data_IF_030197142110
#
_entry.id   IF_030197142110
#
_cell.length_a   1.000
_cell.length_b   1.000
_cell.length_c   1.000
_cell.angle_alpha   90.00
_cell.angle_beta   90.00
_cell.angle_gamma   90.00
#
_symmetry.space_group_name_H-M   'P 1'
#
loop_
_entity.id
_entity.type
_entity.pdbx_description
1 polymer ?
#
# COMPACT_ATOMS: atom_id res chain seq x y z
N UNK A 1 -11.14 9.32 -20.78
CA UNK A 1 -9.94 9.61 -19.76
C UNK A 1 -9.39 8.72 -20.08
N UNK A 2 -7.69 8.54 -20.20
CA UNK A 2 -6.83 7.88 -20.50
C UNK A 2 -6.77 6.73 -19.05
N UNK A 3 -6.78 5.34 -19.03
CA UNK A 3 -6.54 4.96 -18.04
C UNK A 3 -5.45 5.20 -17.92
N UNK A 4 -5.06 5.53 -16.03
CA UNK A 4 -3.52 5.88 -15.65
C UNK A 4 -2.86 4.72 -15.06
N UNK A 5 -4.20 3.69 -14.61
CA UNK A 5 -3.61 1.82 -14.66
C UNK A 5 -2.85 1.57 -15.82
N UNK A 6 -2.96 1.48 -16.71
CA UNK A 6 -2.96 1.25 -18.13
C UNK A 6 -1.21 2.16 -18.18
N UNK A 7 -1.51 3.53 -18.08
CA UNK A 7 -0.14 4.15 -18.23
C UNK A 7 0.77 3.57 -17.45
N UNK A 8 0.52 3.52 -16.18
CA UNK A 8 1.40 3.06 -14.99
C UNK A 8 1.64 1.66 -15.34
N UNK A 9 1.31 0.29 -15.89
CA UNK A 9 1.90 -0.43 -16.24
C UNK A 9 2.60 0.04 -17.35
N UNK A 10 2.66 0.59 -18.85
CA UNK A 10 3.00 0.96 -19.52
C UNK A 10 4.41 1.85 -19.20
N UNK A 11 4.29 2.71 -18.15
CA UNK A 11 5.34 2.97 -17.19
C UNK A 11 6.68 2.74 -17.14
N UNK A 12 5.58 1.30 -16.09
CA UNK A 12 6.38 0.76 -15.28
C UNK A 12 7.82 0.05 -16.52
N UNK A 13 6.98 -1.00 -17.48
CA UNK A 13 7.40 -2.26 -18.47
C UNK A 13 8.44 -1.01 -18.95
N UNK A 14 8.21 -0.01 -19.39
CA UNK A 14 9.51 0.93 -19.45
C UNK A 14 10.87 1.49 -19.48
N UNK A 15 10.41 1.34 -18.11
CA UNK A 15 11.45 1.79 -16.57
C UNK A 15 12.57 0.67 -15.87
N UNK A 16 13.13 0.11 -16.32
CA UNK A 16 13.52 -1.19 -15.51
C UNK A 16 14.39 -1.35 -14.39
N UNK A 17 14.68 0.51 -14.42
CA UNK A 17 14.89 0.84 -12.80
C UNK A 17 14.22 0.65 -11.56
N UNK A 18 12.64 0.91 -11.99
CA UNK A 18 11.80 0.37 -11.11
C UNK A 18 11.57 -0.85 -10.58
N UNK A 19 11.96 -1.82 -11.59
CA UNK A 19 11.82 -3.51 -11.81
C UNK A 19 12.93 -3.70 -10.15
N UNK A 20 13.81 -3.44 -10.20
CA UNK A 20 14.67 -3.62 -9.01
C UNK A 20 14.47 -2.85 -7.92
N UNK A 21 13.61 -1.81 -7.62
CA UNK A 21 12.99 -1.02 -6.53
C UNK A 21 11.99 -1.97 -5.79
N UNK A 22 10.90 -2.54 -7.22
CA UNK A 22 9.86 -3.35 -7.17
C UNK A 22 9.98 -5.02 -6.33
N UNK A 23 11.28 -5.39 -6.73
CA UNK A 23 11.95 -6.61 -6.54
C UNK A 23 12.83 -6.91 -5.14
N UNK A 24 12.97 -5.74 -4.70
CA UNK A 24 13.34 -5.88 -3.35
C UNK A 24 12.76 -5.90 -2.22
N UNK A 25 11.47 -5.28 -2.32
CA UNK A 25 10.62 -6.01 -0.38
C UNK A 25 10.18 -7.22 -0.90
N UNK A 26 9.97 -7.76 -2.15
CA UNK A 26 9.89 -9.16 -2.44
C UNK A 26 10.45 -10.17 -2.09
N UNK A 27 11.96 -10.37 -2.22
CA UNK A 27 13.14 -11.05 -1.47
C UNK A 27 13.63 -10.59 -0.25
N UNK A 28 13.10 -9.33 0.44
CA UNK A 28 13.25 -8.99 1.54
C UNK A 28 11.60 -9.61 2.63
N UNK A 29 11.14 -9.41 2.52
CA UNK A 29 9.50 -10.58 2.52
C UNK A 29 9.81 -12.28 2.67
N UNK A 30 10.34 -12.49 1.73
CA UNK A 30 10.65 -13.54 1.71
C UNK A 30 11.85 -14.28 2.61
N UNK A 31 12.71 -13.58 2.59
CA UNK A 31 14.04 -13.42 3.64
C UNK A 31 13.60 -13.43 5.00
N UNK A 32 12.58 -12.46 5.42
CA UNK A 32 12.22 -12.16 6.74
C UNK A 32 11.07 -13.93 7.18
N UNK A 33 10.30 -14.29 5.99
CA UNK A 33 9.50 -15.62 6.34
C UNK A 33 10.50 -16.30 6.69
N UNK A 34 11.27 -16.59 6.08
CA UNK A 34 12.20 -17.86 6.01
C UNK A 34 12.88 -17.64 7.67
N UNK A 35 13.48 -16.58 7.79
CA UNK A 35 13.82 -16.32 9.06
C UNK A 35 13.03 -16.78 10.35
N UNK A 36 12.18 -15.92 10.34
CA UNK A 36 10.75 -15.98 11.27
C UNK A 36 10.35 -17.74 11.20
N UNK A 37 10.42 -17.99 10.31
CA UNK A 37 10.19 -19.64 10.52
C UNK A 37 10.98 -20.27 11.02
N UNK A 38 12.55 -20.37 10.42
CA UNK A 38 13.34 -21.05 11.52
C UNK A 38 13.55 -20.86 13.02
N UNK A 39 13.62 -19.40 13.28
CA UNK A 39 13.48 -18.43 14.72
C UNK A 39 12.09 -19.39 15.47
N UNK A 40 11.10 -19.27 15.29
CA UNK A 40 9.88 -19.77 15.82
C UNK A 40 9.96 -20.86 15.71
N UNK A 41 9.82 -22.03 15.04
CA UNK A 41 10.15 -23.57 14.86
C UNK A 41 11.35 -24.23 16.45
N UNK A 42 12.55 -23.20 16.41
CA UNK A 42 13.32 -23.26 17.10
C UNK A 42 13.65 -23.27 18.76
N UNK A 43 12.54 -22.29 18.50
CA UNK A 43 12.82 -21.18 19.98
C UNK A 43 11.45 -21.14 20.14
N UNK A 44 10.64 -20.86 20.19
CA UNK A 44 8.90 -20.91 20.60
C UNK A 44 8.30 -22.06 20.76
N UNK A 45 8.60 -23.23 19.18
CA UNK A 45 7.59 -24.08 19.98
C UNK A 45 7.72 -24.56 21.06
N UNK A 46 8.92 -25.44 21.70
CA UNK A 46 8.93 -25.77 22.76
C UNK A 46 8.73 -25.26 24.18
N UNK A 47 9.07 -24.05 24.39
CA UNK A 47 8.04 -23.23 25.63
C UNK A 47 7.05 -23.11 25.47
N UNK A 48 6.07 -22.95 24.35
CA UNK A 48 4.55 -22.75 23.50
C UNK A 48 4.05 -24.66 24.31
N UNK A 49 4.51 -25.09 23.71
CA UNK A 49 4.22 -27.20 24.16
C UNK A 49 4.75 -27.36 25.48
N UNK A 50 5.31 -26.68 25.98
CA UNK A 50 5.25 -26.64 27.63
C UNK A 50 4.56 -25.36 28.63
N UNK A 51 4.16 -24.40 28.01
CA UNK A 51 3.10 -23.56 28.58
C UNK A 51 1.92 -24.34 28.81
N UNK A 52 1.49 -25.00 27.78
CA UNK A 52 0.00 -25.59 27.35
C UNK A 52 -0.30 -26.85 28.14
N UNK A 53 1.43 -27.29 28.77
CA UNK A 53 1.03 -28.52 29.29
C UNK A 53 0.25 -28.13 30.79
N UNK A 54 1.78 -27.35 31.40
CA UNK A 54 1.46 -25.79 32.34
C UNK A 54 0.37 -25.85 32.96
N UNK A 55 -0.63 -25.64 31.60
CA UNK A 55 -1.84 -25.19 31.69
C UNK A 55 -3.31 -26.11 31.98
N UNK A 56 -2.39 -27.09 31.56
CA UNK A 56 -3.08 -28.62 32.11
C UNK A 56 -3.61 -29.37 30.35
N UNK A 57 -2.84 -28.91 29.44
CA UNK A 57 -3.84 -29.48 28.33
C UNK A 57 -2.85 -30.86 28.00
N UNK A 58 -3.47 -31.89 27.61
CA UNK A 58 -2.59 -33.35 27.69
C UNK A 58 -1.72 -33.07 26.72
N UNK A 59 -0.52 -33.64 26.68
CA UNK A 59 0.80 -33.86 26.24
C UNK A 59 0.04 -33.66 24.41
N UNK A 60 -0.28 -34.42 23.82
CA UNK A 60 -0.07 -34.66 22.79
C UNK A 60 -0.86 -34.08 21.29
N UNK A 61 -2.03 -33.34 22.38
CA UNK A 61 -2.82 -31.95 22.16
C UNK A 61 -1.99 -30.30 22.19
N UNK A 62 -1.33 -30.45 23.70
CA UNK A 62 -0.22 -29.03 23.44
C UNK A 62 0.61 -29.15 22.54
N UNK A 63 1.48 -30.12 21.83
CA UNK A 63 2.20 -29.95 20.74
C UNK A 63 1.65 -29.70 19.75
N UNK A 64 0.30 -29.86 19.30
CA UNK A 64 -0.26 -29.66 18.39
C UNK A 64 -0.91 -28.55 18.34
N UNK A 65 -1.66 -27.77 19.35
CA UNK A 65 -1.94 -26.55 19.64
C UNK A 65 -0.57 -25.67 19.06
N UNK A 66 0.54 -26.03 20.03
CA UNK A 66 1.78 -25.33 19.80
C UNK A 66 2.04 -24.71 18.29
N UNK A 67 2.32 -26.08 17.38
CA UNK A 67 2.40 -26.04 16.44
C UNK A 67 1.58 -25.22 15.12
N UNK A 68 0.13 -25.23 16.08
CA UNK A 68 -0.64 -23.83 15.34
C UNK A 68 -0.47 -22.90 15.85
N UNK A 69 -0.26 -22.74 17.01
CA UNK A 69 0.47 -21.17 17.19
C UNK A 69 1.53 -20.70 16.46
N UNK A 70 2.42 -21.69 16.43
CA UNK A 70 3.57 -21.00 15.66
C UNK A 70 3.48 -20.70 14.21
N UNK A 71 2.02 -21.22 13.86
CA UNK A 71 2.04 -21.42 12.42
C UNK A 71 0.96 -19.59 11.95
N UNK A 72 0.23 -19.70 12.95
CA UNK A 72 -0.45 -18.05 13.05
C UNK A 72 0.82 -16.83 13.77
N UNK A 73 1.25 -17.07 14.24
CA UNK A 73 2.76 -16.13 14.67
C UNK A 73 3.12 -16.02 13.54
N UNK A 74 3.86 -17.22 12.45
CA UNK A 74 4.63 -16.58 11.36
C UNK A 74 3.72 -15.82 10.58
N UNK A 75 2.32 -16.51 10.39
CA UNK A 75 1.76 -15.66 9.39
C UNK A 75 1.90 -14.26 9.97
N UNK A 76 1.05 -13.74 11.11
CA UNK A 76 0.96 -12.94 11.98
C UNK A 76 2.74 -11.50 11.60
N UNK A 77 3.24 -12.31 11.99
CA UNK A 77 4.92 -11.40 11.93
C UNK A 77 5.00 -11.31 10.38
N UNK A 78 4.63 -12.47 9.33
CA UNK A 78 5.32 -11.94 7.91
C UNK A 78 4.03 -10.87 7.29
N UNK A 79 2.96 -11.36 7.92
CA UNK A 79 2.10 -10.25 7.20
C UNK A 79 1.94 -8.83 7.52
N UNK A 80 2.26 -8.64 9.03
CA UNK A 80 2.62 -7.06 9.76
C UNK A 80 3.96 -6.42 8.98
N UNK A 81 4.74 -7.24 8.85
CA UNK A 81 6.21 -7.16 7.78
C UNK A 81 6.02 -6.79 6.81
N UNK A 82 5.14 -7.56 5.29
CA UNK A 82 4.82 -7.24 4.16
C UNK A 82 4.13 -6.03 4.51
N UNK A 83 2.76 -5.49 5.24
CA UNK A 83 2.34 -4.02 5.44
C UNK A 83 3.14 -2.99 5.57
N UNK A 84 4.38 -3.08 6.27
CA UNK A 84 5.39 -2.13 6.37
C UNK A 84 5.82 -1.77 5.04
N UNK A 85 6.28 -2.79 4.96
CA UNK A 85 7.38 -2.77 3.80
C UNK A 85 6.90 -2.64 2.34
N UNK A 86 5.71 -2.75 2.09
CA UNK A 86 5.06 -2.85 0.61
C UNK A 86 4.31 -0.76 0.73
N UNK A 87 4.07 -0.53 2.01
CA UNK A 87 4.03 0.77 2.05
C UNK A 87 4.98 1.68 1.95
N UNK A 88 6.07 1.64 2.36
CA UNK A 88 7.65 2.03 2.38
C UNK A 88 7.80 2.23 0.43
N UNK A 89 7.75 1.34 -0.20
CA UNK A 89 8.19 1.03 -1.61
C UNK A 89 7.43 1.24 -2.16
N UNK A 90 5.97 1.49 -2.07
CA UNK A 90 4.70 2.36 -2.78
C UNK A 90 5.07 3.47 -2.67
N UNK A 91 5.32 4.45 -1.36
CA UNK A 91 5.99 5.72 -1.96
C UNK A 91 7.36 6.12 -2.17
N UNK A 92 8.47 5.02 -1.94
CA UNK A 92 9.57 5.76 -3.07
C UNK A 92 9.54 4.91 -4.73
N UNK A 93 8.51 4.61 -4.91
CA UNK A 93 8.31 4.33 -6.02
C UNK A 93 7.32 5.73 -6.79
N UNK A 94 6.26 6.31 -6.10
CA UNK A 94 6.06 7.54 -6.17
C UNK A 94 6.59 9.00 -6.29
N UNK A 95 7.62 8.76 -5.38
CA UNK A 95 8.76 9.86 -5.18
C UNK A 95 9.35 10.12 -6.64
N UNK A 96 10.06 8.65 -7.06
CA UNK A 96 11.15 8.56 -8.31
C UNK A 96 10.09 9.02 -9.32
N UNK A 97 9.00 8.30 -9.14
CA UNK A 97 7.66 8.33 -10.47
C UNK A 97 7.54 10.32 -10.63
N UNK A 98 7.12 11.15 -9.53
CA UNK A 98 7.14 12.56 -9.22
C UNK A 98 8.61 13.19 -9.95
N UNK A 99 9.69 12.71 -9.40
CA UNK A 99 11.07 13.09 -9.76
C UNK A 99 11.25 13.63 -11.59
N UNK A 100 10.85 12.10 -11.68
CA UNK A 100 11.13 11.87 -13.49
C UNK A 100 9.98 12.56 -14.19
N UNK A 101 8.77 12.77 -13.52
CA UNK A 101 7.93 13.87 -14.32
C UNK A 101 8.44 15.45 -14.04
N UNK A 102 9.39 16.14 -13.66
CA UNK A 102 9.95 17.28 -13.70
C UNK A 102 9.51 17.78 -12.12
N UNK A 103 8.87 17.48 -11.02
CA UNK A 103 8.66 17.67 -9.85
C UNK A 103 9.15 17.50 -8.66
N UNK A 104 10.76 17.30 -9.24
CA UNK A 104 11.80 17.28 -8.04
C UNK A 104 11.58 18.35 -6.74
N UNK A 105 11.96 19.42 -6.91
CA UNK A 105 11.19 19.96 -5.73
C UNK A 105 10.59 20.00 -5.30
N UNK A 106 8.71 19.99 -5.51
CA UNK A 106 7.92 19.14 -4.39
C UNK A 106 8.13 18.21 -3.34
N UNK A 107 8.92 17.48 -3.99
CA UNK A 107 9.33 16.51 -3.18
C UNK A 107 10.34 16.30 -2.16
N UNK A 108 11.46 16.85 -2.91
CA UNK A 108 12.83 17.61 -1.70
C UNK A 108 12.26 18.39 -0.59
N UNK A 109 11.37 19.48 -0.63
CA UNK A 109 10.99 19.91 0.20
C UNK A 109 10.14 19.81 1.35
N UNK A 110 9.37 18.19 0.44
CA UNK A 110 8.90 17.05 2.17
C UNK A 110 9.68 16.90 2.33
N UNK A 111 11.11 16.13 1.73
CA UNK A 111 12.06 15.63 2.91
C UNK A 111 12.89 16.04 3.46
N UNK A 112 13.14 17.23 3.53
CA UNK A 112 13.86 18.50 3.83
C UNK A 112 12.75 18.52 5.21
N UNK A 113 11.44 18.77 5.30
CA UNK A 113 10.24 19.42 6.75
C UNK A 113 9.99 18.25 6.72
N UNK A 114 9.91 16.97 6.43
CA UNK A 114 9.32 15.45 7.21
C UNK A 114 10.20 14.48 6.96
N UNK A 115 11.58 14.39 6.83
CA UNK A 115 12.31 13.12 6.47
C UNK A 115 12.45 12.25 7.90
N UNK A 116 12.55 13.06 9.01
CA UNK A 116 12.72 11.96 10.05
C UNK A 116 10.97 11.57 11.09
N UNK A 117 10.28 12.56 11.13
CA UNK A 117 9.13 12.14 11.49
C UNK A 117 7.79 11.06 10.25
N UNK A 118 8.68 11.07 8.76
CA UNK A 118 7.74 10.76 7.71
C UNK A 118 8.43 8.83 8.02
N UNK A 119 9.51 8.44 8.29
CA UNK A 119 9.98 7.43 8.42
C UNK A 119 9.80 6.72 9.87
N UNK A 120 9.29 7.86 10.46
CA UNK A 120 8.51 7.32 12.16
C UNK A 120 7.20 6.59 11.60
N UNK A 121 6.31 7.76 11.07
CA UNK A 121 5.03 7.75 10.94
C UNK A 121 4.82 6.36 10.11
N UNK A 122 5.41 5.96 9.41
CA UNK A 122 5.17 5.32 8.29
C UNK A 122 5.56 3.71 8.85
N UNK A 123 6.11 3.87 10.02
CA UNK A 123 6.93 2.88 10.79
C UNK A 123 5.42 2.74 12.00
N UNK A 124 4.72 3.23 12.74
CA UNK A 124 3.92 3.55 13.75
C UNK A 124 2.86 3.98 14.62
N UNK A 125 1.80 4.39 13.18
CA UNK A 125 0.37 4.86 13.85
C UNK A 125 -1.01 4.97 13.23
N UNK A 126 -0.79 5.02 11.76
CA UNK A 126 -1.60 5.47 11.24
C UNK A 126 -2.67 4.51 10.12
N UNK A 127 -1.58 3.56 9.71
CA UNK A 127 -1.79 2.67 8.07
C UNK A 127 -1.99 1.44 9.02
N UNK A 128 -1.25 1.07 10.05
CA UNK A 128 -1.56 -0.36 11.19
C UNK A 128 -2.70 -0.61 11.34
N UNK A 129 -2.92 0.56 12.28
CA UNK A 129 -4.50 0.48 13.09
C UNK A 129 -5.51 0.60 12.12
N UNK A 130 -5.62 1.11 10.58
CA UNK A 130 -6.77 1.79 9.78
C UNK A 130 -6.67 0.33 9.15
N UNK A 131 -5.35 -0.34 8.53
CA UNK A 131 -5.33 -1.50 8.02
C UNK A 131 -5.54 -2.85 8.94
N UNK A 132 -5.08 -3.09 10.17
CA UNK A 132 -5.79 -4.08 11.27
C UNK A 132 -7.42 -4.12 11.20
N UNK A 133 -7.84 -2.54 11.15
CA UNK A 133 -9.62 -2.63 11.00
C UNK A 133 -9.71 -3.08 9.74
N UNK A 134 -9.82 -2.16 8.99
CA UNK A 134 -9.65 -2.77 7.34
C UNK A 134 -9.80 -4.67 6.90
N UNK A 135 -8.85 -4.99 7.71
CA UNK A 135 -8.60 -6.14 7.97
C UNK A 135 -9.66 -7.17 8.31
N UNK A 136 -10.18 -6.85 9.60
CA UNK A 136 -11.17 -7.29 10.60
C UNK A 136 -12.78 -7.21 9.92
N UNK A 137 -12.58 -5.58 9.48
CA UNK A 137 -13.94 -5.89 8.67
C UNK A 137 -14.14 -6.34 6.97
N UNK A 138 -12.92 -6.48 6.22
CA UNK A 138 -13.30 -6.99 4.99
C UNK A 138 -12.82 -8.85 4.96
N UNK A 139 -12.45 -9.53 6.55
CA UNK A 139 -12.80 -10.95 6.75
C UNK A 139 -13.99 -11.11 6.32
N UNK A 140 -15.34 -10.84 6.49
CA UNK A 140 -16.38 -11.15 5.97
C UNK A 140 -16.41 -11.06 4.53
N UNK A 141 -16.11 -9.91 3.93
CA UNK A 141 -16.58 -9.61 2.81
C UNK A 141 -15.98 -10.54 2.00
N UNK A 142 -15.11 -10.70 1.96
CA UNK A 142 -14.28 -12.12 1.20
C UNK A 142 -14.74 -13.26 1.05
N UNK A 143 -16.77 -13.72 1.31
CA UNK A 143 -17.51 -14.49 0.60
C UNK A 143 -18.17 -14.29 -0.14
N UNK A 144 -18.29 -13.54 -1.57
CA UNK A 144 -18.89 -13.22 -1.96
C UNK A 144 -18.09 -13.59 -3.44
N UNK A 145 -17.68 -14.06 -4.54
CA UNK A 145 -16.69 -13.64 -5.43
C UNK A 145 -16.29 -13.03 -6.15
N UNK A 146 -17.55 -12.62 -6.74
CA UNK A 146 -17.74 -12.35 -7.96
C UNK A 146 -18.70 -10.76 -8.68
N UNK A 147 -20.09 -10.89 -7.87
CA UNK A 147 -20.97 -9.53 -8.17
C UNK A 147 -20.83 -8.77 -6.71
N UNK A 148 -20.21 -9.24 -5.53
CA UNK A 148 -20.18 -8.86 -4.48
C UNK A 148 -19.07 -7.77 -4.82
N UNK A 149 -17.67 -8.34 -5.62
CA UNK A 149 -16.49 -7.55 -5.78
C UNK A 149 -16.47 -6.56 -7.01
N UNK A 150 -17.59 -6.18 -7.92
CA UNK A 150 -17.42 -5.06 -8.65
C UNK A 150 -18.22 -3.95 -8.40
N UNK A 151 -19.39 -4.71 -7.50
CA UNK A 151 -19.82 -3.25 -6.43
C UNK A 151 -19.43 -2.83 -5.08
N UNK A 152 -17.65 -3.64 -4.89
CA UNK A 152 -17.36 -3.25 -3.86
C UNK A 152 -16.21 -2.05 -4.21
N UNK A 153 -15.74 -2.56 -6.05
CA UNK A 153 -14.91 -1.78 -6.48
C UNK A 153 -15.21 -0.49 -6.59
N UNK A 154 -16.66 -0.34 -7.12
CA UNK A 154 -17.79 0.78 -7.44
C UNK A 154 -17.58 1.98 -5.70
N UNK A 155 -18.10 0.82 -4.63
CA UNK A 155 -18.11 1.30 -3.32
C UNK A 155 -16.89 2.16 -2.87
N UNK A 156 -15.64 1.52 -3.18
CA UNK A 156 -14.76 1.75 -2.67
C UNK A 156 -13.50 2.45 -3.57
N UNK A 157 -14.01 2.01 -4.70
CA UNK A 157 -12.62 2.94 -5.34
C UNK A 157 -12.32 4.09 -4.98
N UNK A 158 -12.75 4.82 -5.09
CA UNK A 158 -12.76 6.66 -4.55
C UNK A 158 -11.76 6.64 -3.09
N UNK A 159 -12.27 5.31 -2.17
CA UNK A 159 -11.10 5.32 -0.74
C UNK A 159 -10.07 5.01 -1.63
N UNK A 160 -9.85 3.76 -1.96
CA UNK A 160 -8.51 3.14 -2.58
C UNK A 160 -7.53 4.26 -3.66
N UNK A 161 -8.20 5.09 -4.29
CA UNK A 161 -7.64 5.91 -4.91
C UNK A 161 -7.28 7.25 -4.26
N UNK A 162 -8.27 7.88 -3.09
CA UNK A 162 -7.36 8.36 -1.93
C UNK A 162 -6.39 7.51 -1.38
N UNK A 163 -6.26 6.45 -0.96
CA UNK A 163 -4.97 6.08 -0.07
C UNK A 163 -3.66 5.53 -1.13
N UNK A 164 -4.18 6.03 -2.60
CA UNK A 164 -2.82 5.56 -3.18
C UNK A 164 -2.34 7.45 -3.40
N UNK A 165 -3.37 8.39 -3.07
CA UNK A 165 -3.05 9.95 -3.41
C UNK A 165 -2.32 10.46 -2.03
N UNK A 166 -2.03 9.61 -0.83
CA UNK A 166 -1.96 10.03 0.59
C UNK A 166 -0.68 10.83 0.19
N UNK A 167 0.14 10.50 -0.33
CA UNK A 167 1.63 10.99 -0.12
C UNK A 167 1.83 12.06 -1.27
N UNK A 168 1.01 12.37 -1.97
CA UNK A 168 1.05 13.46 -3.06
C UNK A 168 0.27 14.83 -2.19
N UNK A 169 -1.01 14.31 -1.19
CA UNK A 169 -1.73 14.91 -0.28
C UNK A 169 -0.53 15.61 0.96
N UNK A 170 -0.18 14.82 1.34
CA UNK A 170 1.55 15.06 2.61
C UNK A 170 2.43 16.01 1.28
N UNK A 171 2.92 15.87 0.61
CA UNK A 171 3.69 17.08 -0.39
C UNK A 171 3.02 18.09 -0.26
N UNK A 172 1.75 18.36 -0.23
CA UNK A 172 1.10 19.42 -0.33
C UNK A 172 0.42 19.92 1.13
N UNK A 173 0.90 19.32 1.68
CA UNK A 173 0.70 19.73 3.33
C UNK A 173 -0.93 20.02 3.95
N UNK A 174 -1.81 19.27 2.84
CA UNK A 174 -3.01 19.15 3.16
C UNK A 174 -3.66 17.95 4.12
N UNK A 175 -4.43 19.41 5.06
CA UNK A 175 -5.45 18.63 6.09
C UNK A 175 -6.38 17.78 5.31
N UNK A 176 -6.94 16.97 6.26
CA UNK A 176 -8.27 15.78 6.33
C UNK A 176 -9.46 16.28 5.44
N UNK A 177 -9.86 17.92 6.15
CA UNK A 177 -10.34 18.77 5.16
C UNK A 177 -10.28 19.00 4.01
N UNK A 178 -8.92 19.50 3.62
CA UNK A 178 -8.67 19.49 2.32
C UNK A 178 -8.65 18.66 1.07
N UNK A 179 -7.90 17.67 1.91
CA UNK A 179 -7.76 16.14 0.86
C UNK A 179 -9.62 15.85 0.79
N UNK A 180 -10.30 15.78 1.69
CA UNK A 180 -11.23 15.40 1.44
C UNK A 180 -12.63 16.07 0.36
N UNK A 181 -12.17 17.53 0.42
CA UNK A 181 -12.47 18.84 -0.05
C UNK A 181 -11.99 18.30 -2.30
N UNK A 182 -10.51 17.86 -1.86
CA UNK A 182 -10.57 17.71 -3.48
C UNK A 182 -10.65 16.23 -3.75
N UNK A 183 -10.72 15.31 -3.07
CA UNK A 183 -11.27 14.34 -3.76
C UNK A 183 -12.72 14.34 -4.15
N UNK A 184 -13.61 15.01 -3.39
CA UNK A 184 -14.93 15.21 -3.65
C UNK A 184 -15.11 15.91 -5.12
N UNK A 185 -13.88 17.16 -5.20
CA UNK A 185 -14.16 17.41 -6.40
C UNK A 185 -13.87 16.90 -7.77
N UNK A 186 -13.15 15.81 -7.46
CA UNK A 186 -12.29 14.88 -8.86
C UNK A 186 -13.02 13.74 -8.59
N UNK A 187 -14.08 13.77 -8.15
CA UNK A 187 -14.65 12.34 -7.38
C UNK A 187 -14.89 11.07 -8.59
N UNK A 188 -15.09 11.67 -10.04
CA UNK A 188 -15.81 10.85 -11.25
C UNK A 188 -13.99 10.26 -11.82
N UNK A 189 -13.03 10.99 -11.21
CA UNK A 189 -11.86 10.75 -11.54
C UNK A 189 -10.82 9.18 -10.45
N UNK A 190 -11.05 10.16 -9.42
CA UNK A 190 -10.61 8.89 -8.73
C UNK A 190 -11.32 7.75 -8.31
N UNK A 191 -13.11 7.75 -8.60
CA UNK A 191 -13.71 6.22 -8.69
C UNK A 191 -13.04 5.45 -9.86
N UNK A 192 -12.95 5.89 -11.06
CA UNK A 192 -12.53 5.65 -12.34
C UNK A 192 -11.11 5.19 -11.71
N UNK A 193 -10.73 5.49 -12.01
CA UNK A 193 -8.96 5.10 -11.10
C UNK A 193 -8.84 3.82 -9.98
N UNK A 194 -9.80 4.11 -9.29
CA UNK A 194 -9.33 3.01 -8.07
C UNK A 194 -10.33 2.32 -8.36
N UNK A 195 -11.29 1.68 -8.74
CA UNK A 195 -12.07 0.71 -9.84
C UNK A 195 -11.09 -0.10 -10.46
N UNK A 196 -10.52 0.63 -11.17
CA UNK A 196 -9.25 -0.05 -12.16
C UNK A 196 -8.04 -1.07 -11.15
N UNK A 197 -8.08 0.14 -10.55
CA UNK A 197 -6.84 -0.40 -9.14
C UNK A 197 -6.94 -1.63 -8.70
N UNK A 198 -8.08 -1.26 -8.21
CA UNK A 198 -9.20 -2.86 -7.30
C UNK A 198 -9.19 -3.99 -8.62
N UNK A 199 -9.49 -3.88 -9.53
CA UNK A 199 -9.52 -4.92 -10.27
C UNK A 199 -8.39 -5.68 -10.93
N UNK A 200 -7.53 -4.82 -11.41
CA UNK A 200 -6.13 -5.77 -11.23
C UNK A 200 -4.96 -6.29 -9.89
N UNK A 201 -6.01 -5.93 -8.57
CA UNK A 201 -4.83 -6.21 -7.31
C UNK A 201 -5.84 -7.87 -7.25
N UNK A 202 -7.05 -7.99 -8.08
CA UNK A 202 -8.01 -8.72 -7.19
C UNK A 202 -7.26 -10.06 -8.38
N UNK A 203 -6.63 -9.89 -9.99
CA UNK A 203 -6.09 -10.94 -10.55
C UNK A 203 -5.40 -11.33 -9.43
N UNK A 204 -5.15 -13.27 -9.19
CA UNK A 204 -4.37 -14.18 -8.43
C UNK A 204 -3.04 -13.53 -9.13
N UNK A 205 -1.85 -13.79 -8.63
CA UNK A 205 -0.69 -14.09 -9.34
C UNK A 205 -0.16 -12.59 -9.88
N UNK A 206 -1.09 -11.57 -10.24
CA UNK A 206 -0.64 -10.15 -10.85
C UNK A 206 -1.15 -9.27 -10.29
N UNK A 207 -1.83 -9.17 -9.20
CA UNK A 207 -2.39 -8.36 -8.01
C UNK A 207 -0.88 -8.00 -7.15
N UNK A 208 -0.10 -8.76 -7.25
CA UNK A 208 0.71 -8.23 -6.11
C UNK A 208 2.12 -7.42 -6.27
N UNK A 209 2.10 -7.66 -8.41
CA UNK A 209 2.81 -6.46 -9.02
C UNK A 209 1.80 -5.43 -9.61
N UNK A 210 0.42 -5.56 -9.68
CA UNK A 210 -0.48 -4.53 -9.82
C UNK A 210 -0.11 -3.67 -8.81
N UNK A 211 -0.44 -3.47 -7.49
CA UNK A 211 0.10 -2.55 -6.30
C UNK A 211 1.11 -1.40 -6.95
N UNK A 212 2.01 -2.16 -7.27
CA UNK A 212 3.66 -1.32 -7.60
C UNK A 212 3.24 -0.60 -9.07
N UNK A 213 2.50 -1.03 -9.85
CA UNK A 213 2.17 -0.34 -11.17
C UNK A 213 0.87 0.49 -11.08
N UNK A 214 0.04 0.25 -9.91
CA UNK A 214 -1.20 1.39 -9.36
C UNK A 214 -0.39 2.54 -8.57
N UNK A 215 0.53 2.28 -8.00
CA UNK A 215 1.55 2.95 -6.85
C UNK A 215 1.84 4.49 -8.60
N UNK A 216 2.96 3.87 -9.54
CA UNK A 216 3.41 4.28 -10.68
C UNK A 216 1.76 5.07 -11.38
N UNK A 217 1.07 4.67 -11.51
CA UNK A 217 -0.10 5.10 -12.31
C UNK A 217 -0.88 6.62 -11.49
N UNK A 218 -0.90 5.96 -9.81
CA UNK A 218 -1.80 7.04 -9.23
C UNK A 218 -0.02 8.43 -9.05
N UNK A 219 0.78 8.04 -9.13
CA UNK A 219 1.68 9.18 -9.10
C UNK A 219 2.05 9.77 -10.89
N UNK A 220 1.73 9.00 -11.83
CA UNK A 220 0.85 9.65 -12.76
C UNK A 220 0.27 11.06 -12.95
N UNK A 221 -1.02 10.19 -11.99
CA UNK A 221 -2.65 10.90 -12.07
C UNK A 221 -1.87 12.09 -11.03
N UNK A 222 -1.34 12.36 -9.68
CA UNK A 222 -1.04 13.42 -9.07
C UNK A 222 -0.05 14.32 -10.01
N UNK A 223 0.69 13.79 -11.18
CA UNK A 223 1.70 14.75 -11.53
C UNK A 223 0.50 15.20 -13.12
N UNK A 224 -0.51 14.97 -13.25
CA UNK A 224 -1.12 15.57 -14.32
C UNK A 224 -2.03 16.92 -13.51
N UNK A 225 -2.31 16.33 -12.33
CA UNK A 225 -2.66 17.66 -11.43
C UNK A 225 -1.90 18.66 -11.10
N UNK A 226 -0.83 18.98 -11.53
CA UNK A 226 0.32 19.54 -10.96
C UNK A 226 0.43 19.99 -12.28
N UNK A 227 0.55 19.47 -13.19
CA UNK A 227 1.01 19.92 -14.76
C UNK A 227 -0.35 21.22 -15.18
N UNK A 228 -1.79 20.35 -14.93
CA UNK A 228 -3.52 21.63 -15.14
C UNK A 228 -2.98 22.54 -14.08
N UNK A 229 -2.93 22.19 -13.09
CA UNK A 229 -2.74 23.68 -12.26
C UNK A 229 -1.54 24.88 -12.57
N UNK A 230 -0.51 24.35 -13.14
CA UNK A 230 0.57 25.04 -13.95
C UNK A 230 0.34 26.15 -14.87
N UNK A 231 -0.46 24.99 -15.59
CA UNK A 231 -0.97 25.80 -17.03
C UNK A 231 -2.33 26.67 -16.65
N UNK A 232 -3.15 26.27 -16.06
CA UNK A 232 -4.42 27.86 -15.12
C UNK A 232 -3.10 28.28 -14.61
N UNK A 233 -2.11 28.84 -13.66
CA UNK A 233 -1.61 29.65 -13.07
C UNK A 233 -0.91 30.69 -14.77
N UNK A 234 0.14 29.75 -15.51
CA UNK A 234 0.11 30.62 -16.87
C UNK A 234 -0.29 31.32 -17.61
N UNK A 235 -1.85 30.67 -17.89
CA UNK A 235 -2.86 31.02 -18.00
C UNK A 235 -3.38 32.72 -17.76
N UNK A 236 -3.54 32.50 -16.63
CA UNK A 236 -3.83 33.80 -15.40
C UNK A 236 -2.83 34.73 -15.63
N UNK A 237 -1.53 34.67 -15.84
CA UNK A 237 -0.60 35.56 -15.84
C UNK A 237 -0.22 36.11 -17.49
N UNK A 238 -0.74 35.18 -18.06
CA UNK A 238 -0.61 35.65 -19.78
C UNK A 238 -1.67 36.50 -20.51
N UNK A 239 -2.43 36.81 -19.66
CA UNK A 239 -3.72 37.51 -20.21
C UNK A 239 -3.90 39.17 -19.83
N UNK A 240 -3.15 39.79 -19.46
CA UNK A 240 -2.88 40.79 -19.58
C UNK A 240 -2.15 41.45 -20.51
#
# INVERSE_FOLDING_TARGET
MPSYVVQGIAFFISHPRLWLTTLCPLVLTLLVAIITIVMLFTVALYPQAKGLEEAGVVLWLSWLLAVMLVLVEIFLVTFIFNLVVMGCYQDKIFEKVMVARGFQELVENEERHAGYVRKCRSCCRVSLWMRLGLLTVMLPLNLLPIVGTMFYAWLNGTLVAWEYHLLYFEFKNFSYEQQRAFVNNHKEQYLSFGMQALLMEMIPGVGLLSVFTNAVGAALFAAQFEEEGRERMQMQQGGF
#
